data_IF_896405315248
#
_entry.id   IF_896405315248
#
_cell.length_a   1.000
_cell.length_b   1.000
_cell.length_c   1.000
_cell.angle_alpha   90.00
_cell.angle_beta   90.00
_cell.angle_gamma   90.00
#
_symmetry.space_group_name_H-M   'P 1'
#
loop_
_entity.id
_entity.type
_entity.pdbx_description
1 polymer ?
#
# COMPACT_ATOMS: atom_id res chain seq x y z
N UNK A 1 30.60 -2.46 14.90
CA UNK A 1 29.43 -2.19 16.16
C UNK A 1 27.91 -3.19 15.65
N UNK A 2 28.03 -3.14 14.22
CA UNK A 2 26.78 -3.70 14.07
C UNK A 2 27.31 -5.27 13.81
N UNK A 3 28.13 -5.95 13.91
CA UNK A 3 28.47 -7.46 13.82
C UNK A 3 27.77 -7.74 15.11
N UNK A 4 28.05 -7.63 16.50
CA UNK A 4 27.30 -8.29 17.98
C UNK A 4 26.12 -7.99 18.19
N UNK A 5 25.65 -7.35 17.54
CA UNK A 5 24.49 -7.26 17.77
C UNK A 5 23.46 -8.31 16.95
N UNK A 6 23.96 -8.79 15.67
CA UNK A 6 23.45 -9.80 14.88
C UNK A 6 23.57 -11.19 15.34
N UNK A 7 24.53 -11.10 16.12
CA UNK A 7 24.81 -12.36 16.99
C UNK A 7 24.04 -12.74 18.14
N UNK A 8 23.72 -11.95 18.94
CA UNK A 8 22.69 -11.76 19.54
C UNK A 8 21.35 -12.13 19.37
N UNK A 9 20.72 -11.34 18.71
CA UNK A 9 19.65 -11.65 17.26
C UNK A 9 19.85 -13.16 17.00
N UNK A 10 20.57 -13.59 16.31
CA UNK A 10 20.36 -15.20 16.15
C UNK A 10 20.24 -16.43 17.44
N UNK A 11 21.02 -16.17 18.37
CA UNK A 11 20.46 -16.84 19.36
C UNK A 11 19.44 -16.20 20.47
N UNK A 12 18.66 -15.39 20.16
CA UNK A 12 17.37 -14.95 20.65
C UNK A 12 16.80 -15.90 19.76
N UNK A 13 16.41 -16.08 18.31
CA UNK A 13 15.90 -16.04 17.50
C UNK A 13 15.79 -17.62 17.29
N UNK A 14 16.93 -18.14 17.49
CA UNK A 14 17.03 -20.50 17.99
C UNK A 14 16.46 -20.44 19.14
N UNK A 15 16.19 -19.70 20.09
CA UNK A 15 15.77 -19.77 21.72
C UNK A 15 13.92 -19.93 21.09
N UNK A 16 13.71 -18.92 20.30
CA UNK A 16 12.21 -18.93 19.81
C UNK A 16 11.88 -19.97 19.23
N UNK A 17 12.28 -20.53 18.03
CA UNK A 17 11.85 -21.25 17.29
C UNK A 17 12.40 -23.25 17.98
N UNK A 18 13.32 -23.21 19.15
CA UNK A 18 13.56 -24.23 19.81
C UNK A 18 11.81 -24.72 20.21
N UNK A 19 11.89 -26.11 20.36
CA UNK A 19 11.39 -26.88 20.99
C UNK A 19 11.76 -27.70 22.40
N UNK A 20 13.00 -27.14 22.82
CA UNK A 20 13.10 -27.74 24.02
C UNK A 20 12.33 -27.62 25.13
N UNK A 21 12.06 -26.46 25.16
CA UNK A 21 10.95 -26.36 26.24
C UNK A 21 9.47 -25.99 26.21
N UNK A 22 9.04 -26.59 25.24
CA UNK A 22 7.68 -27.10 25.07
C UNK A 22 7.50 -26.60 23.79
N UNK A 23 5.92 -25.48 23.32
CA UNK A 23 5.73 -25.55 22.53
C UNK A 23 6.38 -24.21 21.84
N UNK A 24 6.98 -24.15 20.43
CA UNK A 24 7.94 -22.97 20.33
C UNK A 24 7.08 -22.02 19.61
N UNK A 25 7.70 -20.65 20.51
CA UNK A 25 7.31 -19.14 20.30
C UNK A 25 6.85 -19.05 18.52
N UNK A 26 8.16 -18.77 18.42
CA UNK A 26 7.68 -19.24 16.82
C UNK A 26 7.70 -19.88 16.08
N UNK A 27 6.62 -20.21 14.71
CA UNK A 27 6.64 -21.17 13.68
C UNK A 27 6.47 -20.51 12.78
N UNK A 28 7.28 -20.20 11.78
CA UNK A 28 7.40 -19.30 10.41
C UNK A 28 6.78 -20.75 9.28
N UNK A 29 6.20 -20.48 8.32
CA UNK A 29 6.33 -21.42 7.29
C UNK A 29 7.35 -21.14 6.33
N UNK A 30 7.87 -20.01 6.23
CA UNK A 30 8.47 -20.29 5.12
C UNK A 30 10.17 -19.81 5.88
N UNK A 31 11.49 -19.84 5.38
CA UNK A 31 12.63 -19.64 6.21
C UNK A 31 12.75 -18.20 6.55
N UNK A 32 13.95 -17.84 7.42
CA UNK A 32 13.79 -16.34 8.08
C UNK A 32 15.12 -15.92 7.35
N UNK A 33 15.17 -15.87 6.01
CA UNK A 33 16.19 -15.52 5.08
C UNK A 33 16.01 -14.48 4.11
N UNK A 34 16.77 -13.55 4.05
CA UNK A 34 16.18 -12.30 2.88
C UNK A 34 16.07 -12.91 1.64
N UNK A 35 15.19 -12.38 0.53
CA UNK A 35 14.71 -12.73 -0.71
C UNK A 35 15.97 -11.45 -1.48
N UNK A 36 15.75 -11.68 -2.47
CA UNK A 36 16.54 -10.46 -3.27
C UNK A 36 15.64 -10.05 -4.53
N UNK A 37 14.62 -10.05 -3.99
CA UNK A 37 13.72 -9.30 -4.63
C UNK A 37 12.54 -8.47 -3.33
N UNK A 38 12.05 -7.38 -3.85
CA UNK A 38 11.13 -6.97 -2.81
C UNK A 38 9.62 -6.65 -3.43
N UNK A 39 8.69 -6.70 -2.62
CA UNK A 39 7.08 -7.09 -2.95
C UNK A 39 6.89 -5.45 -3.95
N UNK A 40 6.32 -5.40 -5.11
CA UNK A 40 5.71 -4.48 -6.24
C UNK A 40 4.30 -3.58 -5.05
N UNK A 41 4.54 -2.94 -5.36
CA UNK A 41 4.14 -1.73 -4.80
C UNK A 41 2.19 -1.73 -5.21
N UNK A 42 1.55 -2.38 -3.89
CA UNK A 42 0.10 -2.61 -4.13
C UNK A 42 -0.38 -1.10 -4.72
N UNK A 43 -1.73 -1.40 -5.55
CA UNK A 43 -2.41 -0.19 -6.17
C UNK A 43 -3.63 -0.31 -5.66
N UNK A 44 -3.29 1.51 -4.66
CA UNK A 44 -4.80 0.99 -3.89
C UNK A 44 -5.64 1.25 -4.25
N UNK A 45 -6.55 0.14 -3.90
CA UNK A 45 -8.24 -0.29 -4.45
C UNK A 45 -8.73 0.71 -4.71
N UNK A 46 -9.50 1.23 -5.47
CA UNK A 46 -10.15 2.18 -5.87
C UNK A 46 -11.09 2.54 -4.92
N UNK A 47 -11.49 3.19 -4.53
CA UNK A 47 -12.45 3.96 -3.87
C UNK A 47 -13.95 4.81 -4.65
N UNK A 48 -15.40 4.88 -4.01
CA UNK A 48 -16.18 5.28 -5.17
C UNK A 48 -15.54 6.82 -4.69
N UNK A 49 -15.53 7.46 -5.40
CA UNK A 49 -15.15 9.61 -5.51
C UNK A 49 -16.31 9.87 -4.99
N UNK A 50 -16.24 11.26 -4.65
CA UNK A 50 -17.88 12.28 -4.64
C UNK A 50 -19.24 11.97 -4.17
N UNK A 51 -18.70 10.28 -2.79
CA UNK A 51 -19.66 9.89 -2.30
C UNK A 51 -20.75 11.39 -1.33
N UNK A 52 -20.05 12.14 -0.76
CA UNK A 52 -21.06 13.43 -0.14
C UNK A 52 -21.81 14.32 -0.88
N UNK A 53 -20.98 14.19 -2.35
CA UNK A 53 -21.58 15.38 -3.53
C UNK A 53 -22.80 14.30 -3.59
N UNK A 54 -23.43 13.27 -3.80
CA UNK A 54 -23.82 12.40 -4.56
C UNK A 54 -25.11 12.15 -3.41
N UNK A 55 -24.90 12.01 -2.29
CA UNK A 55 -25.64 12.02 -1.24
C UNK A 55 -26.53 13.20 -0.82
N UNK A 56 -25.81 14.31 -1.50
CA UNK A 56 -26.70 15.67 -0.96
C UNK A 56 -27.30 15.61 -1.93
N UNK A 57 -26.88 15.37 -3.30
CA UNK A 57 -27.95 15.44 -3.98
C UNK A 57 -29.38 14.78 -3.96
N UNK A 58 -28.77 13.18 -3.71
CA UNK A 58 -29.97 12.28 -3.47
C UNK A 58 -31.08 13.13 -2.39
N UNK A 59 -30.46 13.80 -1.46
CA UNK A 59 -31.36 14.48 -0.05
C UNK A 59 -32.59 15.09 -1.17
N UNK A 60 -31.79 16.14 -1.59
CA UNK A 60 -32.66 17.25 -2.18
C UNK A 60 -33.39 16.98 -3.27
N UNK A 61 -32.83 15.80 -4.50
CA UNK A 61 -34.11 15.06 -4.84
C UNK A 61 -35.00 14.17 -4.16
N UNK A 62 -34.90 13.60 -3.57
CA UNK A 62 -35.80 13.12 -2.49
C UNK A 62 -36.86 13.79 -1.96
N UNK A 63 -36.47 15.12 -1.52
CA UNK A 63 -37.42 16.20 -1.09
C UNK A 63 -37.97 17.08 -2.13
N UNK A 64 -37.86 17.28 -3.30
CA UNK A 64 -38.24 17.82 -4.27
C UNK A 64 -39.07 16.99 -5.77
N UNK A 65 -39.33 15.75 -5.08
CA UNK A 65 -39.86 14.65 -6.17
C UNK A 65 -39.14 14.50 -7.77
N UNK A 66 -37.73 14.74 -7.48
CA UNK A 66 -36.34 14.47 -7.77
C UNK A 66 -36.77 15.67 -9.39
N UNK A 67 -36.75 16.82 -8.92
CA UNK A 67 -36.82 18.05 -10.09
C UNK A 67 -35.68 18.63 -9.79
N UNK A 68 -34.82 18.21 -11.12
CA UNK A 68 -33.88 18.57 -11.52
C UNK A 68 -33.03 20.15 -11.18
N UNK A 69 -34.24 21.23 -11.59
CA UNK A 69 -34.55 22.85 -11.76
C UNK A 69 -34.02 23.63 -10.04
N UNK A 70 -34.73 22.35 -9.55
CA UNK A 70 -34.82 22.89 -8.32
C UNK A 70 -33.35 22.44 -6.87
N UNK A 71 -33.01 21.43 -7.41
CA UNK A 71 -31.51 20.36 -7.41
C UNK A 71 -30.21 20.77 -7.96
N UNK A 72 -30.46 22.00 -8.98
CA UNK A 72 -29.08 22.49 -9.56
C UNK A 72 -28.12 22.81 -9.06
N UNK A 73 -27.88 23.34 -8.01
CA UNK A 73 -27.09 24.06 -7.17
C UNK A 73 -26.01 22.37 -6.39
N UNK A 74 -26.41 21.45 -6.28
CA UNK A 74 -26.24 20.32 -5.41
C UNK A 74 -25.62 19.18 -6.57
N UNK A 75 -26.40 19.78 -7.80
CA UNK A 75 -25.85 18.82 -9.28
C UNK A 75 -24.61 19.38 -9.83
N UNK A 76 -24.68 20.65 -9.68
CA UNK A 76 -23.17 21.52 -10.22
C UNK A 76 -21.60 20.71 -9.02
N UNK A 77 -21.99 21.16 -7.84
CA UNK A 77 -21.03 20.36 -7.07
C UNK A 77 -20.48 19.36 -6.93
N UNK A 78 -21.78 18.13 -7.49
CA UNK A 78 -21.32 16.51 -7.76
C UNK A 78 -20.79 16.48 -8.97
N UNK A 79 -21.08 17.72 -9.94
CA UNK A 79 -20.03 17.65 -11.33
C UNK A 79 -18.88 18.26 -11.50
N UNK A 80 -18.41 18.95 -10.52
CA UNK A 80 -17.20 19.76 -9.82
C UNK A 80 -16.25 18.58 -9.43
N UNK A 81 -16.81 17.92 -8.33
CA UNK A 81 -16.24 17.06 -7.58
C UNK A 81 -15.58 15.80 -8.62
N UNK A 82 -16.96 15.64 -9.32
CA UNK A 82 -16.41 14.09 -10.50
C UNK A 82 -15.29 14.71 -11.39
N UNK A 83 -15.33 15.99 -12.09
CA UNK A 83 -14.17 16.39 -12.96
C UNK A 83 -12.81 16.68 -12.41
N UNK A 84 -12.97 16.97 -11.17
CA UNK A 84 -11.75 17.01 -10.42
C UNK A 84 -11.03 15.80 -9.78
N UNK A 85 -12.11 14.67 -9.42
CA UNK A 85 -11.48 13.54 -9.27
C UNK A 85 -11.41 13.26 -10.53
N UNK A 86 -12.03 13.10 -11.60
CA UNK A 86 -11.01 12.85 -12.77
C UNK A 86 -9.66 13.02 -13.50
N UNK A 87 -9.21 14.41 -12.98
CA UNK A 87 -8.48 15.25 -13.47
C UNK A 87 -7.21 14.37 -12.50
N UNK A 88 -7.26 14.42 -11.23
CA UNK A 88 -6.70 13.72 -10.23
C UNK A 88 -6.43 12.38 -10.13
N UNK A 89 -7.36 11.62 -10.88
CA UNK A 89 -7.22 10.06 -11.63
C UNK A 89 -5.68 9.94 -12.44
N UNK A 90 -6.02 10.97 -13.32
CA UNK A 90 -5.32 11.09 -14.57
C UNK A 90 -3.54 11.64 -14.27
N UNK A 91 -4.04 12.65 -13.25
CA UNK A 91 -2.36 13.13 -12.48
C UNK A 91 -1.89 12.51 -11.89
N UNK A 92 -2.17 11.52 -10.87
CA UNK A 92 -1.61 10.29 -10.16
C UNK A 92 -0.84 9.03 -11.10
N UNK A 93 -1.42 8.94 -11.86
CA UNK A 93 -0.53 7.77 -12.92
C UNK A 93 0.44 8.39 -13.38
N UNK A 94 0.92 9.50 -13.57
CA UNK A 94 1.89 10.11 -13.95
C UNK A 94 2.86 10.65 -12.91
N UNK A 95 2.35 11.37 -11.84
CA UNK A 95 3.42 11.34 -10.15
C UNK A 95 3.67 10.31 -9.59
N UNK A 96 2.98 9.12 -10.02
CA UNK A 96 3.65 7.64 -9.46
C UNK A 96 4.81 7.40 -9.67
N UNK A 97 5.28 8.05 -10.62
CA UNK A 97 6.57 7.11 -11.31
C UNK A 97 7.93 8.22 -10.22
N UNK A 98 7.62 9.73 -10.21
CA UNK A 98 8.54 10.58 -9.87
C UNK A 98 8.69 10.73 -8.59
N UNK A 99 7.94 10.62 -7.66
CA UNK A 99 8.12 10.58 -6.39
C UNK A 99 9.00 10.28 -5.22
N UNK A 100 9.96 10.27 -5.30
CA UNK A 100 11.03 11.22 -4.24
C UNK A 100 10.83 11.02 -3.50
N UNK A 101 10.31 9.36 -2.40
CA UNK A 101 11.61 9.03 -1.21
C UNK A 101 12.16 8.26 -1.21
N UNK A 102 11.34 6.88 -2.02
CA UNK A 102 11.51 5.47 -1.89
C UNK A 102 11.95 4.80 -2.83
N UNK A 103 13.33 3.94 -3.14
CA UNK A 103 13.47 3.35 -5.03
C UNK A 103 12.14 2.78 -5.41
N UNK A 104 11.72 2.36 -6.60
CA UNK A 104 10.54 2.17 -7.21
C UNK A 104 10.99 0.56 -6.79
N UNK A 105 10.45 -0.36 -6.96
CA UNK A 105 10.26 -1.62 -6.36
C UNK A 105 11.23 -2.41 -7.61
N UNK A 106 11.10 -2.07 -9.10
CA UNK A 106 11.81 -2.77 -9.74
C UNK A 106 13.28 -2.32 -9.97
N UNK A 107 13.65 -0.67 -9.82
CA UNK A 107 15.15 -0.58 -9.43
C UNK A 107 15.52 -1.38 -8.01
N UNK A 108 14.97 -1.11 -6.80
CA UNK A 108 15.15 -1.66 -5.98
C UNK A 108 15.68 -3.44 -5.79
N UNK A 109 14.93 -3.89 -6.67
CA UNK A 109 14.95 -5.48 -7.22
C UNK A 109 16.45 -5.84 -7.93
N UNK A 110 16.84 -4.46 -9.39
CA UNK A 110 17.59 -4.89 -9.91
C UNK A 110 19.20 -4.66 -9.10
N UNK A 111 19.11 -4.33 -7.93
CA UNK A 111 20.02 -3.44 -6.70
C UNK A 111 20.41 -4.88 -6.30
N UNK A 112 19.18 -5.59 -5.69
CA UNK A 112 19.06 -7.20 -4.94
C UNK A 112 20.15 -7.99 -5.63
N UNK A 113 19.53 -8.16 -7.38
CA UNK A 113 19.97 -9.21 -7.84
C UNK A 113 21.10 -9.13 -7.97
N UNK A 114 21.74 -7.91 -8.27
CA UNK A 114 23.61 -7.54 -8.61
C UNK A 114 24.23 -7.95 -7.43
N UNK A 115 23.38 -7.55 -6.02
CA UNK A 115 24.23 -8.38 -4.84
C UNK A 115 23.48 -8.90 -3.82
N UNK A 116 23.47 -10.48 -4.58
CA UNK A 116 22.18 -11.23 -3.39
C UNK A 116 22.74 -11.70 -2.50
N UNK A 117 22.09 -11.94 -1.37
CA UNK A 117 22.04 -12.71 -0.35
C UNK A 117 22.84 -13.91 -0.13
N UNK A 118 23.94 -14.11 0.33
CA UNK A 118 24.79 -15.39 0.73
C UNK A 118 24.13 -16.61 1.43
N UNK A 119 23.30 -17.02 0.35
CA UNK A 119 22.51 -18.59 1.90
C UNK A 119 23.60 -19.69 1.87
N UNK A 120 24.29 -19.74 0.91
CA UNK A 120 25.50 -20.63 1.83
C UNK A 120 26.54 -20.32 1.45
N UNK A 121 27.47 -20.21 2.81
CA UNK A 121 29.02 -20.09 2.40
C UNK A 121 29.89 -21.08 1.54
N UNK A 122 30.91 -20.60 0.15
CA UNK A 122 31.13 -20.71 -0.22
C UNK A 122 32.52 -21.72 0.01
#
# INVERSE_FOLDING_TARGET
MAAQRGILFQEKVSRLLSKQHGRPVLKPNKPLVLKDEVANRRVKRGGASCVTEISVLMACWKQNSFVESVCSAEMKAFYSCVDEAQAAKKNKSQLSVMQGERLPPKQATLLLKRFPNLRTEI
#
